data_IF_227087806570
#
_entry.id   IF_227087806570
#
_cell.length_a   1.000
_cell.length_b   1.000
_cell.length_c   1.000
_cell.angle_alpha   90.00
_cell.angle_beta   90.00
_cell.angle_gamma   90.00
#
_symmetry.space_group_name_H-M   'P 1'
#
loop_
_entity.id
_entity.type
_entity.pdbx_description
1 polymer ?
#
# COMPACT_ATOMS: atom_id res chain seq x y z
N UNK A 1 -18.83 5.50 13.11
CA UNK A 1 -19.68 6.57 12.50
C UNK A 1 -21.13 5.90 12.32
N UNK A 2 -21.13 5.01 13.04
CA UNK A 2 -22.85 3.87 12.97
C UNK A 2 -23.61 4.51 14.00
N UNK A 3 -22.99 4.64 15.10
CA UNK A 3 -24.16 5.09 16.07
C UNK A 3 -24.70 6.44 15.82
N UNK A 4 -24.18 7.45 15.13
CA UNK A 4 -24.53 8.86 14.47
C UNK A 4 -25.57 8.71 13.09
N UNK A 5 -25.39 7.57 12.60
CA UNK A 5 -26.40 7.60 11.22
C UNK A 5 -28.17 6.74 12.06
N UNK A 6 -27.66 5.79 13.08
CA UNK A 6 -29.02 5.62 13.88
C UNK A 6 -29.83 6.98 14.32
N UNK A 7 -29.02 7.80 14.78
CA UNK A 7 -30.19 8.80 14.99
C UNK A 7 -30.23 9.58 13.90
N UNK A 8 -29.51 9.38 12.63
CA UNK A 8 -30.21 10.21 11.68
C UNK A 8 -31.07 9.70 10.92
N UNK A 9 -31.55 8.50 10.79
CA UNK A 9 -32.56 7.86 10.59
C UNK A 9 -33.75 8.43 11.06
N UNK A 10 -33.63 9.36 12.35
CA UNK A 10 -34.89 9.65 12.48
C UNK A 10 -35.28 11.21 12.32
N UNK A 11 -34.44 11.63 10.86
CA UNK A 11 -34.72 12.71 10.69
C UNK A 11 -35.45 12.72 9.06
N UNK A 12 -36.30 13.41 9.24
CA UNK A 12 -37.32 13.15 8.13
C UNK A 12 -36.76 13.87 6.52
N UNK A 13 -35.51 14.66 6.71
CA UNK A 13 -34.25 15.30 5.54
C UNK A 13 -33.54 13.77 5.49
N UNK A 14 -33.07 13.11 6.47
CA UNK A 14 -31.60 12.36 6.45
C UNK A 14 -30.24 12.82 6.01
N UNK A 15 -30.23 14.34 5.68
CA UNK A 15 -29.11 14.45 4.67
C UNK A 15 -27.76 14.54 5.46
N UNK A 16 -26.61 13.97 4.99
CA UNK A 16 -25.58 13.25 5.52
C UNK A 16 -24.28 14.01 4.75
N UNK A 17 -23.49 14.80 4.77
CA UNK A 17 -22.49 15.68 4.30
C UNK A 17 -21.13 15.81 4.67
N UNK A 18 -20.39 15.18 4.38
CA UNK A 18 -18.80 14.94 4.55
C UNK A 18 -17.64 15.60 3.72
N UNK A 19 -17.09 16.32 4.73
CA UNK A 19 -15.93 17.20 4.05
C UNK A 19 -14.79 17.07 4.90
N UNK A 20 -13.44 17.04 4.12
CA UNK A 20 -12.28 17.08 4.75
C UNK A 20 -11.43 16.94 3.18
N UNK A 21 -10.43 16.98 3.44
CA UNK A 21 -9.07 16.82 3.03
C UNK A 21 -8.58 15.25 2.15
N UNK A 22 -8.39 15.30 1.27
CA UNK A 22 -8.46 13.11 1.00
C UNK A 22 -6.98 13.08 1.16
N UNK A 23 -6.39 12.05 2.36
CA UNK A 23 -5.35 12.33 2.30
C UNK A 23 -4.98 11.29 2.44
N UNK A 24 -5.36 9.58 2.00
CA UNK A 24 -5.15 8.17 1.27
C UNK A 24 -6.05 8.26 0.54
N UNK A 25 -5.29 7.44 -0.73
CA UNK A 25 -6.12 7.16 -1.86
C UNK A 25 -6.81 5.72 -1.28
N UNK A 26 -7.78 6.07 -1.61
CA UNK A 26 -8.98 5.07 -1.35
C UNK A 26 -9.46 4.61 0.34
N UNK A 27 -9.51 5.71 1.06
CA UNK A 27 -10.11 5.66 1.97
C UNK A 27 -10.17 6.79 2.83
N UNK A 28 -11.45 6.98 3.66
CA UNK A 28 -11.84 7.94 4.38
C UNK A 28 -12.90 8.59 3.43
N UNK A 29 -11.89 10.16 3.15
CA UNK A 29 -13.20 10.86 2.38
C UNK A 29 -12.81 10.57 0.49
N UNK A 30 -11.77 9.82 0.33
CA UNK A 30 -11.62 9.48 -0.84
C UNK A 30 -12.17 8.77 -1.42
N UNK A 31 -12.19 7.88 -0.34
CA UNK A 31 -13.04 6.00 -0.43
C UNK A 31 -14.94 6.95 -0.88
N UNK A 32 -15.11 7.35 -0.18
CA UNK A 32 -17.02 8.03 -0.17
C UNK A 32 -16.97 9.05 -1.38
N UNK A 33 -15.75 9.45 -1.92
CA UNK A 33 -15.82 9.78 -3.54
C UNK A 33 -15.87 9.20 -4.08
N UNK A 34 -15.06 8.12 -4.46
CA UNK A 34 -15.08 7.25 -5.15
C UNK A 34 -16.19 6.14 -5.45
N UNK A 35 -17.01 6.02 -4.41
CA UNK A 35 -18.35 5.40 -4.47
C UNK A 35 -19.33 6.64 -5.16
N UNK A 36 -19.39 7.86 -5.01
CA UNK A 36 -20.15 8.69 -5.62
C UNK A 36 -20.00 9.02 -7.00
N UNK A 37 -20.70 9.99 -7.52
CA UNK A 37 -20.84 10.23 -9.13
C UNK A 37 -19.55 11.14 -9.86
N UNK A 38 -18.61 11.24 -8.34
CA UNK A 38 -17.43 12.08 -8.71
C UNK A 38 -17.62 13.23 -9.75
N UNK A 39 -17.91 13.67 -9.10
CA UNK A 39 -18.04 15.10 -9.56
C UNK A 39 -16.45 16.33 -9.75
N UNK A 40 -16.57 16.65 -10.99
CA UNK A 40 -14.98 17.72 -11.30
C UNK A 40 -15.52 18.46 -11.75
N UNK A 41 -14.51 20.11 -11.98
CA UNK A 41 -14.87 20.93 -12.06
C UNK A 41 -14.68 21.54 -13.50
N UNK A 42 -15.10 21.67 -13.90
CA UNK A 42 -14.96 21.25 -15.92
C UNK A 42 -14.92 22.75 -16.53
N UNK A 43 -13.94 23.18 -17.07
CA UNK A 43 -13.50 24.66 -17.64
C UNK A 43 -13.53 24.40 -18.88
N UNK A 44 -14.39 25.34 -19.46
CA UNK A 44 -14.50 25.11 -21.43
C UNK A 44 -13.74 26.24 -21.33
N UNK A 45 -12.84 26.35 -22.31
CA UNK A 45 -11.74 26.87 -23.08
C UNK A 45 -12.42 27.69 -24.21
N UNK A 46 -12.43 29.18 -23.81
CA UNK A 46 -12.90 30.00 -24.94
C UNK A 46 -12.29 30.13 -26.10
N UNK A 47 -10.87 29.62 -26.32
CA UNK A 47 -9.82 29.83 -27.04
C UNK A 47 -10.37 28.74 -28.29
N UNK A 48 -10.22 27.41 -27.69
CA UNK A 48 -10.33 26.17 -28.72
C UNK A 48 -11.41 25.12 -28.38
N UNK A 49 -12.67 25.62 -27.13
CA UNK A 49 -13.29 24.56 -26.85
C UNK A 49 -13.48 23.53 -26.43
N UNK A 50 -11.80 23.44 -25.60
CA UNK A 50 -11.44 22.03 -25.08
C UNK A 50 -11.84 22.37 -23.50
N UNK A 51 -12.42 21.13 -23.23
CA UNK A 51 -12.75 20.90 -21.24
C UNK A 51 -11.31 20.95 -21.09
N UNK A 52 -11.32 21.24 -19.69
CA UNK A 52 -10.04 21.16 -18.93
C UNK A 52 -10.53 21.09 -17.58
N UNK A 53 -9.90 20.37 -16.89
CA UNK A 53 -9.95 19.45 -15.15
C UNK A 53 -8.99 20.19 -14.30
N UNK A 54 -8.56 21.31 -13.80
CA UNK A 54 -7.46 22.78 -13.69
C UNK A 54 -6.68 22.11 -13.33
N UNK A 55 -6.92 21.39 -11.97
CA UNK A 55 -6.33 20.29 -10.86
C UNK A 55 -5.57 19.12 -11.77
N UNK A 56 -5.78 18.24 -12.53
CA UNK A 56 -5.38 17.26 -13.46
C UNK A 56 -4.09 17.05 -14.23
N UNK A 57 -4.45 18.79 -15.00
CA UNK A 57 -3.36 19.41 -15.66
C UNK A 57 -2.30 20.34 -14.95
N UNK A 58 -2.73 20.47 -13.84
CA UNK A 58 -1.18 21.31 -13.44
C UNK A 58 -0.39 20.23 -12.87
N UNK A 59 1.09 20.70 -13.60
CA UNK A 59 1.50 22.16 -13.38
C UNK A 59 1.16 22.73 -14.90
N UNK A 60 1.44 22.28 -15.93
CA UNK A 60 1.77 22.15 -17.24
C UNK A 60 0.22 23.56 -17.97
N UNK A 61 -0.77 23.90 -17.33
CA UNK A 61 -1.77 24.50 -17.44
C UNK A 61 -1.53 25.58 -16.87
N UNK A 62 -0.34 26.14 -16.19
CA UNK A 62 0.13 27.68 -15.73
C UNK A 62 1.13 28.21 -16.29
N UNK A 63 0.74 29.51 -16.41
CA UNK A 63 1.80 30.12 -16.81
C UNK A 63 2.45 31.39 -16.75
N UNK A 64 3.21 31.64 -15.96
CA UNK A 64 4.42 32.67 -15.29
C UNK A 64 4.73 33.75 -16.39
N UNK A 65 4.10 34.92 -16.42
CA UNK A 65 4.57 35.84 -16.53
C UNK A 65 4.95 37.19 -16.21
N UNK A 66 5.66 36.62 -14.99
CA UNK A 66 5.99 38.23 -14.05
C UNK A 66 6.78 38.35 -14.74
N UNK A 67 8.19 37.99 -15.24
CA UNK A 67 9.43 38.56 -16.00
C UNK A 67 8.87 39.25 -17.36
N UNK A 68 7.97 39.45 -18.14
CA UNK A 68 7.15 40.29 -18.68
C UNK A 68 6.31 41.09 -18.32
N UNK A 69 6.78 41.42 -16.97
CA UNK A 69 5.19 42.74 -16.25
C UNK A 69 4.15 42.29 -16.51
N UNK A 70 3.88 40.78 -17.04
CA UNK A 70 2.63 39.96 -16.95
C UNK A 70 2.04 39.34 -15.41
N UNK A 71 0.94 38.72 -15.49
CA UNK A 71 0.59 38.19 -14.10
C UNK A 71 0.86 36.46 -14.16
N UNK A 72 0.20 35.70 -13.38
CA UNK A 72 0.62 33.87 -13.48
C UNK A 72 -1.11 34.12 -13.34
N UNK A 73 -1.36 33.28 -14.26
CA UNK A 73 -2.48 32.43 -14.54
C UNK A 73 -2.86 31.32 -15.35
N UNK A 74 -4.03 30.28 -15.25
CA UNK A 74 -4.56 29.57 -15.99
C UNK A 74 -4.73 29.30 -17.18
N UNK A 75 -3.85 28.50 -18.14
CA UNK A 75 -4.02 28.89 -19.44
C UNK A 75 -4.32 26.90 -20.28
N UNK A 76 -4.96 26.96 -21.14
CA UNK A 76 -4.91 25.86 -22.09
C UNK A 76 -4.03 25.14 -22.47
N UNK A 77 -3.73 24.61 -21.99
CA UNK A 77 -2.63 23.01 -22.63
C UNK A 77 -2.47 23.25 -24.04
N UNK A 78 -3.82 22.97 -25.01
CA UNK A 78 -3.61 23.10 -26.17
C UNK A 78 -3.38 24.54 -26.74
N UNK A 79 -4.11 25.58 -26.69
CA UNK A 79 -4.11 26.70 -27.22
C UNK A 79 -3.53 28.04 -26.45
N UNK A 80 -3.15 27.91 -25.34
CA UNK A 80 -2.40 28.51 -24.57
C UNK A 80 -3.75 30.29 -23.78
N UNK A 81 -4.52 30.07 -23.98
CA UNK A 81 -5.47 31.60 -24.03
C UNK A 81 -5.81 31.35 -22.59
N UNK A 82 -5.65 31.63 -21.91
CA UNK A 82 -6.18 31.71 -20.66
C UNK A 82 -7.28 31.34 -20.13
N UNK A 83 -7.74 30.27 -19.69
CA UNK A 83 -8.83 29.49 -18.64
C UNK A 83 -9.74 30.99 -17.86
N UNK A 84 -11.05 30.87 -18.08
CA UNK A 84 -11.95 31.20 -17.14
C UNK A 84 -12.64 30.23 -16.12
N UNK A 85 -12.15 29.75 -14.74
CA UNK A 85 -12.98 28.94 -13.54
C UNK A 85 -14.10 29.72 -13.59
N UNK A 86 -14.66 30.45 -14.20
CA UNK A 86 -15.81 30.76 -13.57
C UNK A 86 -17.10 30.61 -15.29
N UNK A 87 -16.50 30.18 -16.39
CA UNK A 87 -17.18 29.44 -17.40
C UNK A 87 -17.15 27.54 -17.06
N UNK A 88 -17.52 27.19 -15.99
CA UNK A 88 -17.32 26.11 -15.90
C UNK A 88 -18.42 25.46 -14.78
N UNK A 89 -18.69 24.14 -14.68
CA UNK A 89 -19.66 23.36 -14.02
C UNK A 89 -19.33 21.95 -13.57
N UNK A 90 -20.18 21.63 -12.33
CA UNK A 90 -19.69 20.62 -11.89
C UNK A 90 -20.31 19.41 -12.97
N UNK A 91 -19.65 18.29 -13.22
CA UNK A 91 -19.57 17.65 -13.98
C UNK A 91 -19.87 15.81 -13.78
N UNK A 92 -20.41 14.90 -13.52
CA UNK A 92 -19.87 14.01 -13.00
C UNK A 92 -19.16 12.82 -13.99
N UNK A 93 -18.26 12.19 -13.64
CA UNK A 93 -17.66 10.85 -14.14
C UNK A 93 -18.56 9.95 -14.32
N UNK A 94 -19.27 9.44 -13.27
CA UNK A 94 -20.39 8.77 -12.97
C UNK A 94 -21.71 8.70 -12.33
N UNK A 95 -22.60 9.23 -14.19
CA UNK A 95 -24.11 10.07 -13.67
C UNK A 95 -24.96 8.83 -13.09
N UNK A 96 -24.46 7.71 -13.26
CA UNK A 96 -25.24 6.48 -13.03
C UNK A 96 -25.80 6.11 -11.42
N UNK A 97 -24.64 7.17 -10.73
CA UNK A 97 -24.43 6.71 -9.16
C UNK A 97 -25.34 7.71 -8.06
N UNK A 98 -25.94 7.38 -7.65
CA UNK A 98 -27.14 8.21 -6.38
C UNK A 98 -26.20 9.11 -5.78
N UNK A 99 -25.09 9.13 -5.33
CA UNK A 99 -24.86 9.66 -4.00
C UNK A 99 -23.78 10.92 -4.87
N UNK A 100 -23.92 11.85 -4.62
CA UNK A 100 -23.18 12.97 -5.14
C UNK A 100 -21.75 13.53 -4.59
N UNK A 101 -20.70 13.53 -5.18
CA UNK A 101 -19.20 13.69 -4.74
C UNK A 101 -19.00 14.87 -5.51
N UNK A 102 -17.62 16.19 -5.02
CA UNK A 102 -17.72 17.25 -5.48
C UNK A 102 -15.95 17.12 -4.97
N UNK A 103 -15.34 17.17 -6.42
CA UNK A 103 -13.74 17.24 -5.71
C UNK A 103 -13.23 18.92 -6.17
N UNK A 104 -13.01 19.50 -4.85
CA UNK A 104 -13.41 20.92 -4.85
C UNK A 104 -11.71 21.37 -4.54
N UNK A 105 -10.93 21.85 -5.73
CA UNK A 105 -10.02 21.86 -5.53
C UNK A 105 -9.97 23.87 -4.95
N UNK A 106 -8.74 24.29 -4.57
CA UNK A 106 -8.55 25.68 -4.43
C UNK A 106 -8.57 26.57 -5.62
N UNK A 107 -7.80 25.77 -7.00
CA UNK A 107 -7.91 26.67 -8.08
C UNK A 107 -9.20 27.15 -9.10
N UNK A 108 -10.08 26.35 -8.57
CA UNK A 108 -11.92 26.83 -8.93
C UNK A 108 -12.54 27.28 -8.20
N UNK A 109 -11.92 28.37 -6.69
CA UNK A 109 -12.20 29.12 -6.13
C UNK A 109 -12.01 30.41 -7.02
N UNK A 110 -13.01 31.31 -7.43
CA UNK A 110 -12.71 32.78 -7.20
C UNK A 110 -11.66 33.48 -7.06
N UNK A 111 -10.87 34.52 -7.38
CA UNK A 111 -9.88 35.48 -7.12
C UNK A 111 -9.22 34.70 -6.12
N UNK A 112 -8.48 33.27 -6.43
CA UNK A 112 -7.41 32.43 -5.41
C UNK A 112 -6.44 32.91 -6.16
N UNK A 113 -5.21 33.39 -5.34
CA UNK A 113 -3.87 34.01 -5.30
C UNK A 113 -3.13 32.73 -5.87
N UNK A 114 -3.31 32.68 -6.81
CA UNK A 114 -2.57 31.55 -8.32
C UNK A 114 -1.19 32.37 -8.12
N UNK A 115 -0.50 32.71 -7.89
CA UNK A 115 0.74 33.69 -7.73
C UNK A 115 1.48 32.82 -6.46
N UNK A 116 0.87 33.04 -5.31
CA UNK A 116 1.15 32.41 -4.38
C UNK A 116 0.98 30.82 -3.93
N UNK A 117 0.24 30.07 -4.85
CA UNK A 117 -0.18 29.10 -4.92
C UNK A 117 1.38 28.03 -5.93
N UNK A 118 1.27 29.09 -6.98
CA UNK A 118 2.29 28.79 -7.89
C UNK A 118 4.07 28.55 -7.25
N UNK A 119 4.01 29.91 -6.35
CA UNK A 119 5.39 30.07 -5.26
C UNK A 119 5.38 28.86 -4.40
N UNK A 120 4.64 28.42 -3.96
CA UNK A 120 3.86 27.60 -3.03
C UNK A 120 4.84 25.94 -3.99
N UNK A 121 4.17 25.82 -4.97
CA UNK A 121 4.52 24.57 -5.95
C UNK A 121 6.46 24.37 -6.25
N UNK A 122 6.67 25.90 -6.72
CA UNK A 122 8.31 25.96 -6.36
C UNK A 122 8.63 25.43 -6.02
N UNK A 123 8.62 25.64 -4.36
CA UNK A 123 8.89 25.42 -2.97
C UNK A 123 9.09 24.50 -2.55
N UNK A 124 7.67 23.35 -2.64
CA UNK A 124 7.99 21.96 -2.25
C UNK A 124 8.57 20.97 -3.43
N UNK A 125 8.61 21.29 -4.40
CA UNK A 125 9.40 20.27 -5.52
C UNK A 125 10.98 19.79 -4.41
N UNK A 126 10.68 18.35 -4.64
CA UNK A 126 11.96 17.81 -4.09
C UNK A 126 11.57 17.52 -2.60
N UNK A 127 10.39 17.75 -1.73
CA UNK A 127 9.81 17.63 -0.63
C UNK A 127 8.59 16.71 -0.13
N UNK A 128 8.50 15.18 -0.50
CA UNK A 128 7.46 14.53 -0.85
C UNK A 128 6.43 15.16 0.52
N UNK A 129 6.28 14.92 1.58
CA UNK A 129 5.76 15.56 2.55
C UNK A 129 4.64 16.72 2.41
N UNK A 130 5.45 17.75 1.72
CA UNK A 130 5.32 19.39 1.80
C UNK A 130 4.70 19.09 -0.26
N UNK A 131 5.30 18.05 -1.16
CA UNK A 131 4.11 17.80 -2.10
C UNK A 131 2.93 17.73 -1.67
N UNK A 132 2.97 16.39 -0.91
CA UNK A 132 1.67 15.65 -0.41
C UNK A 132 0.48 16.77 0.11
N UNK A 133 0.94 17.65 0.84
CA UNK A 133 -0.13 18.32 1.44
C UNK A 133 -0.21 19.58 0.26
N UNK A 134 0.60 19.68 -0.54
CA UNK A 134 0.15 20.77 -1.82
C UNK A 134 -0.83 20.48 -2.67
N UNK A 135 -1.00 18.74 -2.87
CA UNK A 135 -1.66 17.92 -3.97
C UNK A 135 -2.82 18.26 -3.09
N UNK A 136 -2.62 17.55 -1.56
CA UNK A 136 -4.62 17.84 -1.52
C UNK A 136 -4.77 18.77 -0.68
N UNK A 137 -4.42 19.75 -0.31
CA UNK A 137 -4.55 21.04 -0.19
C UNK A 137 -5.08 21.94 -1.09
N UNK A 138 -4.59 21.90 -2.32
CA UNK A 138 -4.77 22.90 -3.90
C UNK A 138 -5.39 22.27 -4.80
N UNK A 139 -4.90 20.99 -4.99
CA UNK A 139 -5.38 20.01 -6.23
C UNK A 139 -7.00 19.56 -5.50
N UNK A 140 -7.07 19.09 -4.16
CA UNK A 140 -8.25 18.17 -3.79
C UNK A 140 -7.62 16.74 -4.64
N UNK A 141 -6.51 16.42 -4.51
CA UNK A 141 -6.51 14.95 -5.24
C UNK A 141 -5.31 14.25 -3.82
N UNK A 142 -6.09 13.11 -3.74
CA UNK A 142 -5.80 12.36 -2.95
C UNK A 142 -3.88 12.04 -2.85
N UNK A 143 -2.95 12.47 -1.78
CA UNK A 143 -1.58 12.41 -1.61
C UNK A 143 -0.85 12.08 -0.33
N UNK A 144 -0.57 10.92 -0.33
CA UNK A 144 -0.09 10.66 1.31
C UNK A 144 1.04 10.86 1.64
N UNK A 145 2.19 11.64 0.77
CA UNK A 145 3.16 11.10 0.36
C UNK A 145 4.00 9.76 0.84
N UNK A 146 4.59 10.46 1.96
CA UNK A 146 5.70 8.86 2.82
C UNK A 146 4.38 7.98 3.53
N UNK A 147 3.04 8.28 3.95
CA UNK A 147 2.14 7.66 4.52
C UNK A 147 1.83 6.63 4.20
N UNK A 148 1.31 6.65 2.78
CA UNK A 148 1.34 5.18 1.94
C UNK A 148 2.21 4.97 0.66
N UNK A 149 2.83 4.58 1.43
CA UNK A 149 4.36 3.79 0.97
C UNK A 149 4.13 3.24 -0.83
N UNK A 150 2.85 2.37 -0.79
CA UNK A 150 2.24 1.65 -2.19
C UNK A 150 0.91 2.20 -2.52
N UNK A 151 0.92 3.03 -3.72
CA UNK A 151 0.03 3.65 -4.13
C UNK A 151 -0.67 2.80 -5.44
N UNK A 152 -1.43 3.34 -5.86
CA UNK A 152 -1.90 2.74 -7.19
C UNK A 152 -0.71 2.79 -8.46
N UNK A 153 -0.14 3.88 -8.40
CA UNK A 153 0.73 4.14 -9.32
C UNK A 153 2.46 3.24 -9.05
N UNK A 154 2.50 3.01 -7.59
CA UNK A 154 3.23 1.81 -7.53
C UNK A 154 2.88 0.61 -8.28
N UNK A 155 1.85 0.14 -7.74
CA UNK A 155 1.13 -1.11 -8.26
C UNK A 155 0.86 -1.24 -9.54
N UNK A 156 0.81 0.01 -10.90
CA UNK A 156 0.74 -0.05 -12.10
C UNK A 156 2.21 -0.48 -12.40
N UNK A 157 3.21 0.27 -11.48
CA UNK A 157 4.33 -0.45 -12.32
C UNK A 157 4.81 -1.37 -11.58
N UNK A 158 4.49 -2.47 -11.11
CA UNK A 158 4.65 -3.51 -11.05
C UNK A 158 4.07 -4.45 -11.41
N UNK A 159 2.66 -3.95 -12.03
CA UNK A 159 2.22 -4.59 -12.78
C UNK A 159 2.75 -5.33 -14.19
N UNK A 160 2.91 -3.76 -14.35
CA UNK A 160 3.82 -3.35 -15.85
C UNK A 160 5.17 -4.65 -16.12
N UNK A 161 5.98 -5.03 -14.66
CA UNK A 161 7.43 -4.80 -14.86
C UNK A 161 6.88 -6.98 -14.36
N UNK A 162 5.68 -7.18 -14.27
CA UNK A 162 5.51 -8.57 -14.23
C UNK A 162 4.72 -9.41 -15.46
N UNK A 163 5.75 -10.51 -15.68
CA UNK A 163 5.53 -11.47 -16.81
C UNK A 163 5.17 -13.18 -16.36
N UNK A 164 4.28 -13.11 -15.30
CA UNK A 164 4.20 -14.46 -14.36
C UNK A 164 2.61 -14.51 -13.96
N UNK A 165 2.00 -15.91 -13.90
CA UNK A 165 0.54 -15.72 -13.84
C UNK A 165 1.07 -16.25 -12.45
N UNK A 166 -0.27 -16.55 -11.49
CA UNK A 166 -0.47 -17.24 -9.99
C UNK A 166 0.02 -19.11 -10.77
N UNK A 167 0.95 -19.49 -9.55
CA UNK A 167 1.79 -20.44 -9.87
C UNK A 167 0.89 -21.49 -8.55
N UNK A 168 0.32 -23.35 -8.98
CA UNK A 168 0.08 -23.74 -8.39
C UNK A 168 1.04 -24.69 -7.73
N UNK A 169 2.13 -24.39 -7.83
CA UNK A 169 3.72 -25.18 -7.46
C UNK A 169 4.77 -24.22 -7.91
N UNK A 170 6.10 -24.49 -6.83
CA UNK A 170 7.27 -24.19 -7.66
C UNK A 170 8.45 -24.93 -7.00
N UNK A 171 9.06 -25.33 -8.70
CA UNK A 171 10.37 -25.93 -8.27
C UNK A 171 11.55 -25.37 -7.29
N UNK A 172 11.68 -23.57 -7.49
CA UNK A 172 12.42 -22.28 -6.97
C UNK A 172 12.08 -22.73 -5.63
N UNK A 173 13.72 -23.06 -4.52
CA UNK A 173 12.45 -23.50 -3.05
C UNK A 173 12.18 -21.51 -2.56
N UNK A 174 10.95 -21.69 -2.27
CA UNK A 174 10.21 -20.66 -1.66
C UNK A 174 9.98 -20.45 -0.44
N UNK A 175 9.55 -19.29 0.09
CA UNK A 175 8.84 -18.97 1.59
C UNK A 175 7.30 -18.36 1.76
N UNK A 176 7.06 -19.17 2.69
CA UNK A 176 5.72 -18.95 3.33
C UNK A 176 5.28 -17.84 4.42
N UNK A 177 4.90 -16.82 4.16
CA UNK A 177 3.90 -16.04 5.37
C UNK A 177 2.36 -16.13 5.75
N UNK A 178 2.15 -16.17 6.65
CA UNK A 178 1.14 -16.12 7.14
C UNK A 178 0.38 -15.21 8.30
N UNK A 179 -0.65 -14.05 7.83
CA UNK A 179 -0.85 -13.20 9.26
C UNK A 179 -2.88 -14.35 9.48
N UNK A 180 -2.41 -14.17 10.87
CA UNK A 180 -3.52 -14.73 11.66
C UNK A 180 -4.98 -13.80 11.86
N UNK A 181 -5.87 -13.82 11.77
CA UNK A 181 -7.06 -13.31 12.21
C UNK A 181 -7.82 -14.03 11.95
N UNK A 182 -9.68 -13.99 11.93
CA UNK A 182 -10.70 -14.18 12.03
C UNK A 182 -10.76 -15.24 10.76
N UNK A 183 -10.19 -15.36 9.56
CA UNK A 183 -9.50 -16.20 8.53
C UNK A 183 -8.16 -15.78 8.34
N UNK A 184 -7.36 -16.81 7.88
CA UNK A 184 -6.21 -16.86 7.62
C UNK A 184 -5.56 -16.16 6.06
N UNK A 185 -5.12 -15.27 6.27
CA UNK A 185 -4.23 -14.59 4.58
C UNK A 185 -2.71 -15.31 4.43
N UNK A 186 -2.62 -16.35 3.69
CA UNK A 186 -1.00 -17.13 3.26
C UNK A 186 -0.35 -16.04 1.69
N UNK A 187 0.53 -16.25 1.70
CA UNK A 187 1.37 -15.42 1.08
C UNK A 187 2.50 -16.50 0.31
N UNK A 188 2.54 -16.91 -0.68
CA UNK A 188 3.94 -17.78 -1.06
C UNK A 188 4.96 -17.00 -1.99
N UNK A 189 6.20 -16.49 -1.48
CA UNK A 189 7.15 -15.87 -2.29
C UNK A 189 8.09 -17.07 -2.76
N UNK A 190 8.80 -16.52 -4.18
CA UNK A 190 10.02 -16.79 -4.67
C UNK A 190 10.58 -15.78 -4.98
N UNK A 191 12.13 -15.94 -4.97
CA UNK A 191 13.62 -15.32 -4.56
C UNK A 191 13.41 -14.68 -6.38
N UNK A 192 13.90 -13.00 -6.08
CA UNK A 192 13.63 -11.87 -7.38
C UNK A 192 15.03 -11.61 -7.31
N UNK A 193 16.19 -12.14 -7.53
CA UNK A 193 17.64 -11.13 -7.57
C UNK A 193 18.47 -11.28 -6.00
N UNK A 194 18.95 -10.45 -5.88
CA UNK A 194 19.42 -10.35 -4.58
C UNK A 194 18.33 -10.36 -3.41
N UNK A 195 18.08 -9.21 -3.05
CA UNK A 195 17.23 -9.10 -2.01
C UNK A 195 15.85 -8.70 -2.76
N UNK A 196 15.49 -8.93 -3.52
CA UNK A 196 14.32 -8.58 -4.06
C UNK A 196 13.02 -10.32 -4.04
N UNK A 197 11.88 -10.45 -4.17
CA UNK A 197 10.68 -11.43 -4.24
C UNK A 197 9.90 -11.65 -5.39
N UNK A 198 9.23 -12.41 -5.83
CA UNK A 198 8.00 -12.79 -6.70
C UNK A 198 6.97 -13.27 -5.58
N UNK A 199 5.75 -12.54 -5.51
CA UNK A 199 4.66 -13.44 -4.97
C UNK A 199 3.69 -13.99 -5.84
N UNK A 200 4.24 -15.52 -5.89
CA UNK A 200 3.68 -16.54 -6.99
C UNK A 200 2.68 -17.13 -6.53
N UNK A 201 1.64 -17.37 -5.21
CA UNK A 201 0.41 -17.54 -5.11
C UNK A 201 0.23 -16.30 -3.38
N UNK A 202 -1.49 -16.96 -3.46
CA UNK A 202 -2.11 -15.96 -2.37
C UNK A 202 -3.34 -16.82 -1.80
N UNK A 203 -3.54 -17.38 -0.80
CA UNK A 203 -4.66 -17.75 -0.16
C UNK A 203 -5.62 -16.88 0.62
N UNK A 204 -6.86 -17.48 0.75
CA UNK A 204 -7.67 -17.09 2.32
C UNK A 204 -8.35 -17.73 2.24
N UNK A 205 -7.81 -18.53 3.63
CA UNK A 205 -8.35 -20.00 3.76
C UNK A 205 -8.83 -19.50 5.52
N UNK A 206 -9.76 -20.62 5.54
CA UNK A 206 -10.10 -20.90 7.04
C UNK A 206 -9.05 -21.23 7.95
N UNK A 207 -9.17 -20.83 9.11
CA UNK A 207 -8.50 -21.02 10.30
C UNK A 207 -7.99 -22.64 10.58
N UNK A 208 -8.80 -23.19 10.50
CA UNK A 208 -8.83 -24.97 11.25
C UNK A 208 -8.45 -25.40 9.79
N UNK A 209 -8.64 -25.05 8.32
CA UNK A 209 -7.77 -25.62 7.41
C UNK A 209 -6.32 -25.79 7.07
N UNK A 210 -5.95 -24.91 8.07
CA UNK A 210 -4.46 -24.46 7.68
C UNK A 210 -3.79 -25.86 8.00
N UNK A 211 -4.04 -26.72 8.91
CA UNK A 211 -3.61 -27.59 9.76
C UNK A 211 -2.87 -28.79 8.42
N UNK A 212 -3.90 -28.79 7.16
CA UNK A 212 -4.42 -29.92 6.24
C UNK A 212 -3.77 -29.81 5.40
N UNK A 213 -3.89 -27.81 5.28
CA UNK A 213 -3.33 -27.74 4.08
C UNK A 213 -2.00 -27.33 4.22
N UNK A 214 -1.03 -27.19 4.64
CA UNK A 214 0.46 -26.98 4.83
C UNK A 214 1.70 -28.12 4.46
N UNK A 215 1.06 -29.03 4.50
CA UNK A 215 2.01 -30.10 4.15
C UNK A 215 1.38 -29.98 2.65
N UNK A 216 0.62 -29.61 2.28
CA UNK A 216 0.61 -30.02 0.49
C UNK A 216 1.32 -28.70 0.21
N UNK A 217 1.02 -27.56 0.92
CA UNK A 217 1.59 -26.39 0.10
C UNK A 217 3.08 -26.58 0.06
N UNK A 218 3.94 -26.95 1.82
CA UNK A 218 5.17 -27.01 1.92
C UNK A 218 5.56 -28.04 0.46
N UNK A 219 4.91 -29.32 0.27
CA UNK A 219 5.66 -30.09 -1.01
C UNK A 219 5.45 -29.09 -2.64
N UNK A 220 3.82 -28.78 -2.76
CA UNK A 220 3.94 -27.50 -4.12
C UNK A 220 4.69 -26.75 -4.25
N UNK A 221 4.66 -26.20 -3.37
CA UNK A 221 5.60 -25.10 -3.21
C UNK A 221 7.15 -24.88 -3.06
N UNK A 222 7.42 -26.24 -2.28
CA UNK A 222 8.93 -26.21 -2.27
C UNK A 222 9.53 -25.65 -1.38
N UNK A 223 8.86 -25.46 -0.18
CA UNK A 223 8.89 -24.25 1.34
C UNK A 223 10.21 -24.73 1.91
N UNK A 224 11.52 -23.78 1.78
CA UNK A 224 12.43 -23.65 2.76
C UNK A 224 11.62 -23.32 4.20
N UNK A 225 11.43 -22.69 4.20
CA UNK A 225 10.75 -21.95 5.41
C UNK A 225 9.44 -20.71 5.46
N UNK A 226 8.60 -21.35 6.69
CA UNK A 226 7.13 -20.28 6.28
C UNK A 226 7.36 -19.13 7.88
N UNK A 227 6.90 -18.48 7.98
CA UNK A 227 6.47 -17.32 9.20
C UNK A 227 5.15 -17.13 9.49
N UNK A 228 4.37 -17.34 9.80
CA UNK A 228 3.03 -17.22 10.70
C UNK A 228 2.92 -16.54 12.34
N UNK A 229 2.27 -15.37 11.71
CA UNK A 229 1.65 -14.15 12.89
C UNK A 229 1.58 -15.13 14.36
N UNK A 230 1.75 -15.22 15.32
CA UNK A 230 1.26 -15.51 16.69
C UNK A 230 0.33 -15.52 17.40
N UNK A 231 -0.71 -14.53 16.50
CA UNK A 231 -2.29 -13.58 17.39
C UNK A 231 -3.15 -14.11 16.19
N UNK A 232 -4.49 -14.00 16.83
CA UNK A 232 -4.57 -14.44 17.80
C UNK A 232 -4.92 -15.47 18.57
N UNK A 233 -4.78 -16.63 17.14
CA UNK A 233 -4.93 -17.96 17.59
C UNK A 233 -3.44 -18.65 17.71
N UNK A 234 -2.84 -18.06 19.05
CA UNK A 234 -1.27 -18.93 19.06
C UNK A 234 -1.15 -20.59 19.41
N UNK A 235 -1.93 -21.11 19.70
CA UNK A 235 -2.31 -22.56 19.48
C UNK A 235 -1.80 -23.33 18.51
N UNK A 236 -3.16 -22.42 17.53
CA UNK A 236 -2.92 -22.81 16.17
C UNK A 236 -1.64 -22.72 15.09
N UNK A 237 -1.27 -21.69 15.67
CA UNK A 237 -0.02 -21.25 15.28
C UNK A 237 1.17 -22.13 15.40
N UNK A 238 1.26 -22.65 16.13
CA UNK A 238 2.27 -23.32 16.99
C UNK A 238 2.37 -25.00 16.47
N UNK A 239 0.72 -25.40 15.72
CA UNK A 239 0.33 -27.03 15.38
C UNK A 239 0.58 -26.56 13.91
N UNK A 240 0.37 -25.34 13.36
CA UNK A 240 0.79 -25.37 11.61
C UNK A 240 2.45 -25.43 11.86
N UNK A 241 3.11 -24.35 12.19
CA UNK A 241 4.33 -24.80 12.46
C UNK A 241 5.22 -25.99 12.47
N UNK A 242 4.79 -27.02 13.40
CA UNK A 242 4.86 -28.08 13.90
C UNK A 242 4.36 -29.04 12.82
N UNK A 243 3.71 -28.89 12.10
CA UNK A 243 3.17 -29.83 10.59
C UNK A 243 3.98 -29.94 9.50
N UNK A 244 5.01 -28.92 9.36
CA UNK A 244 5.68 -28.54 8.41
C UNK A 244 6.99 -30.24 8.77
N UNK A 245 7.37 -30.63 7.34
CA UNK A 245 8.54 -32.22 7.67
C UNK A 245 9.50 -31.16 7.32
N UNK A 246 9.89 -30.18 6.65
CA UNK A 246 11.10 -30.17 5.96
C UNK A 246 11.72 -28.79 6.25
N UNK A 247 10.42 -28.11 5.95
CA UNK A 247 10.40 -26.29 5.89
C UNK A 247 10.89 -25.93 7.52
N UNK A 248 11.99 -25.07 7.53
CA UNK A 248 11.65 -24.37 8.67
C UNK A 248 10.87 -23.30 9.52
N UNK A 249 10.30 -23.64 10.19
CA UNK A 249 8.93 -23.04 10.82
C UNK A 249 8.90 -21.70 12.17
N UNK A 250 8.59 -20.42 12.09
CA UNK A 250 8.68 -20.22 12.98
C UNK A 250 7.27 -19.36 12.95
N UNK A 251 6.52 -19.24 14.23
CA UNK A 251 5.84 -17.99 15.46
C UNK A 251 6.41 -17.21 14.93
N UNK A 252 5.47 -15.75 14.71
CA UNK A 252 6.08 -13.88 14.57
C UNK A 252 5.56 -13.09 15.61
N UNK A 253 6.18 -12.74 16.57
CA UNK A 253 5.66 -11.52 17.32
C UNK A 253 6.18 -10.35 16.74
N UNK A 254 5.40 -9.03 16.63
CA UNK A 254 6.07 -7.88 16.64
C UNK A 254 6.11 -7.27 17.92
N UNK A 255 7.40 -6.69 18.07
CA UNK A 255 8.04 -6.35 18.79
C UNK A 255 9.36 -5.13 18.36
N UNK A 256 9.79 -4.21 19.34
CA UNK A 256 10.56 -3.30 18.80
C UNK A 256 12.55 -3.84 18.67
N UNK A 257 12.08 -5.19 19.49
CA UNK A 257 13.89 -5.31 18.82
C UNK A 257 13.79 -6.82 18.57
N UNK A 258 14.56 -6.88 17.57
CA UNK A 258 14.95 -8.10 16.76
C UNK A 258 15.11 -9.45 17.82
N UNK A 259 14.62 -10.42 18.26
CA UNK A 259 14.88 -11.80 18.87
C UNK A 259 14.82 -12.93 17.76
N UNK A 260 15.45 -13.55 17.71
CA UNK A 260 15.26 -15.61 17.66
C UNK A 260 15.39 -15.83 19.22
N UNK A 261 14.05 -16.83 19.30
CA UNK A 261 13.93 -17.69 20.37
C UNK A 261 13.39 -18.81 20.14
N UNK A 262 12.95 -19.74 21.52
CA UNK A 262 11.91 -20.75 21.18
C UNK A 262 10.82 -20.73 21.81
N UNK A 263 10.10 -21.33 22.45
CA UNK A 263 8.49 -21.50 23.05
C UNK A 263 7.79 -22.90 22.72
N UNK A 264 7.76 -23.17 24.29
CA UNK A 264 6.99 -24.57 24.19
C UNK A 264 8.33 -25.24 25.17
N UNK A 265 7.63 -26.33 25.52
CA UNK A 265 8.33 -27.42 25.93
C UNK A 265 8.75 -28.72 25.17
N UNK A 266 9.63 -29.76 25.16
CA UNK A 266 10.08 -30.90 24.73
C UNK A 266 9.79 -30.55 23.65
N UNK A 267 9.05 -31.51 22.52
CA UNK A 267 8.65 -32.01 21.63
C UNK A 267 7.92 -31.04 20.51
N UNK A 268 7.15 -29.78 21.68
CA UNK A 268 6.10 -29.19 21.59
C UNK A 268 6.51 -27.98 21.63
N UNK A 269 8.36 -27.53 21.45
CA UNK A 269 8.86 -26.50 21.37
C UNK A 269 8.96 -26.23 20.19
N UNK A 270 8.63 -24.83 19.38
CA UNK A 270 8.28 -23.89 18.00
C UNK A 270 9.36 -22.51 18.49
N UNK A 271 10.38 -22.80 16.70
CA UNK A 271 10.96 -21.32 16.89
C UNK A 271 9.91 -19.98 16.92
N UNK A 272 10.72 -19.11 17.36
CA UNK A 272 9.90 -17.71 17.15
C UNK A 272 10.86 -16.62 17.21
N UNK A 273 10.45 -15.57 16.43
CA UNK A 273 10.97 -14.67 16.18
C UNK A 273 10.19 -13.89 16.59
N UNK A 274 10.49 -12.49 16.90
CA UNK A 274 10.47 -10.94 17.16
C UNK A 274 11.07 -9.61 16.04
N UNK A 275 10.36 -8.91 15.50
CA UNK A 275 10.44 -8.22 14.44
C UNK A 275 10.10 -7.12 15.03
N UNK A 276 10.82 -5.16 14.27
CA UNK A 276 10.24 -4.71 14.56
C UNK A 276 9.07 -4.30 13.53
N UNK A 277 7.70 -3.89 13.57
CA UNK A 277 6.79 -4.04 12.73
C UNK A 277 7.12 -3.07 11.50
N UNK A 278 7.26 -1.58 12.05
CA UNK A 278 7.50 -0.60 11.13
C UNK A 278 8.82 -0.73 10.36
N UNK A 279 9.73 -0.97 10.21
CA UNK A 279 11.51 -1.51 10.06
C UNK A 279 10.84 -2.92 9.12
N UNK A 280 10.43 -3.86 9.48
CA UNK A 280 10.15 -4.52 8.62
C UNK A 280 9.18 -4.49 7.53
N UNK A 281 7.87 -3.67 8.22
CA UNK A 281 7.19 -2.80 6.82
C UNK A 281 7.62 -1.77 5.64
N UNK A 282 8.61 -0.91 6.30
CA UNK A 282 9.40 0.07 5.46
C UNK A 282 10.55 -1.09 4.64
N UNK A 283 11.22 -2.02 4.92
CA UNK A 283 11.73 -2.70 3.97
C UNK A 283 10.90 -3.52 2.99
N UNK A 284 10.10 -4.02 3.21
CA UNK A 284 8.95 -4.58 2.51
C UNK A 284 8.81 -3.72 1.32
N UNK A 285 7.93 -2.41 2.00
CA UNK A 285 7.11 -1.57 0.71
C UNK A 285 8.10 -1.14 -0.08
N UNK A 286 9.56 -0.77 0.19
CA UNK A 286 10.83 -0.01 -0.49
C UNK A 286 10.69 -0.71 -1.74
N UNK A 287 10.60 -2.44 -1.54
CA UNK A 287 11.04 -2.88 -2.88
C UNK A 287 9.90 -3.17 -3.67
N UNK A 288 8.81 -2.82 -3.50
CA UNK A 288 7.89 -2.16 -4.45
C UNK A 288 8.44 -0.87 -4.89
N UNK A 289 8.75 0.12 -4.00
CA UNK A 289 8.69 1.56 -5.02
C UNK A 289 9.82 1.80 -5.51
N UNK A 290 11.03 1.01 -5.43
CA UNK A 290 12.36 1.11 -6.61
C UNK A 290 11.66 0.88 -7.98
N UNK A 291 12.57 1.35 -8.60
CA UNK A 291 12.54 1.01 -10.14
C UNK A 291 13.80 0.78 -11.32
N UNK A 292 13.87 -0.16 -11.23
CA UNK A 292 12.77 -1.27 -11.22
C UNK A 292 12.25 -1.88 -10.52
N UNK A 293 11.00 -1.66 -10.30
CA UNK A 293 10.55 -3.00 -9.02
C UNK A 293 11.39 -4.26 -8.30
N UNK A 294 11.24 -4.57 -7.20
CA UNK A 294 12.32 -5.72 -6.89
C UNK A 294 11.07 -6.49 -6.09
N UNK A 295 10.11 -6.12 -5.89
CA UNK A 295 9.00 -6.62 -5.28
C UNK A 295 7.86 -7.01 -6.78
N UNK A 296 7.67 -8.27 -6.93
CA UNK A 296 6.70 -8.29 -8.17
C UNK A 296 5.37 -9.19 -7.68
N UNK A 297 3.76 -8.76 -8.48
CA UNK A 297 3.25 -9.74 -8.31
C UNK A 297 2.40 -10.50 -9.49
N UNK A 298 2.09 -11.51 -9.06
CA UNK A 298 1.48 -12.39 -10.15
C UNK A 298 0.26 -11.89 -11.12
N UNK A 299 0.10 -12.29 -12.24
CA UNK A 299 -1.69 -12.22 -12.78
C UNK A 299 -2.17 -13.01 -12.89
N UNK A 300 -3.26 -13.25 -12.63
CA UNK A 300 -4.50 -13.86 -12.47
C UNK A 300 -4.81 -14.67 -14.01
N UNK A 301 -5.29 -16.11 -13.62
CA UNK A 301 -5.74 -17.46 -15.02
C UNK A 301 -7.32 -17.21 -14.83
N UNK A 302 -7.82 -16.95 -13.92
CA UNK A 302 -9.47 -17.25 -13.77
C UNK A 302 -9.76 -15.87 -12.52
N UNK A 303 -11.07 -16.17 -12.40
CA UNK A 303 -11.81 -14.92 -11.64
C UNK A 303 -11.41 -15.07 -10.16
N UNK A 304 -11.31 -16.32 -10.20
CA UNK A 304 -10.88 -16.29 -7.77
C UNK A 304 -9.36 -15.96 -7.93
N UNK A 305 -8.42 -15.71 -8.83
CA UNK A 305 -7.24 -15.45 -8.75
C UNK A 305 -7.09 -13.88 -8.78
N UNK A 306 -8.00 -13.35 -9.87
CA UNK A 306 -8.36 -11.96 -9.68
C UNK A 306 -8.45 -11.57 -8.46
N UNK A 307 -9.75 -12.32 -8.07
CA UNK A 307 -10.39 -11.59 -6.94
C UNK A 307 -9.19 -11.44 -5.96
N UNK A 308 -8.28 -12.24 -5.53
CA UNK A 308 -7.15 -13.05 -4.72
C UNK A 308 -6.02 -11.81 -5.19
N UNK A 309 -6.00 -11.47 -6.13
CA UNK A 309 -4.39 -10.45 -6.67
C UNK A 309 -5.34 -9.08 -5.90
N UNK A 310 -6.85 -8.99 -6.41
CA UNK A 310 -7.63 -7.20 -6.13
C UNK A 310 -7.06 -6.99 -4.36
N UNK A 311 -7.79 -8.34 -3.36
CA UNK A 311 -7.42 -8.02 -2.61
C UNK A 311 -6.15 -7.96 -1.60
N UNK A 312 -5.17 -8.47 -2.31
CA UNK A 312 -3.44 -8.08 -1.86
C UNK A 312 -3.55 -6.84 -2.71
N UNK A 313 -3.65 -5.95 -3.32
CA UNK A 313 -3.41 -4.67 -4.03
C UNK A 313 -3.99 -4.22 -3.10
N UNK A 314 -5.53 -4.33 -2.53
CA UNK A 314 -5.87 -3.37 -1.43
C UNK A 314 -5.67 -3.27 -0.20
N UNK A 315 -4.85 -4.83 0.31
CA UNK A 315 -3.99 -5.04 1.43
C UNK A 315 -2.89 -3.83 1.92
N UNK A 316 -2.37 -4.20 0.24
CA UNK A 316 -1.20 -3.20 0.15
C UNK A 316 -1.05 -1.96 0.59
N UNK A 317 -1.85 -1.50 -0.56
CA UNK A 317 -2.35 0.21 -0.18
C UNK A 317 -2.88 0.20 0.92
N UNK A 318 -3.23 -0.53 1.92
CA UNK A 318 -3.64 -0.05 3.34
C UNK A 318 -2.61 -0.40 4.44
N UNK A 319 -1.08 -0.24 3.44
CA UNK A 319 0.11 -0.60 4.51
C UNK A 319 0.27 1.15 4.63
N UNK A 320 -0.21 1.64 5.69
CA UNK A 320 -0.77 3.42 5.70
C UNK A 320 0.25 3.63 6.62
N UNK A 321 0.85 4.49 7.04
CA UNK A 321 1.38 5.36 8.06
C UNK A 321 0.50 6.01 9.15
N UNK A 322 0.52 6.27 10.43
CA UNK A 322 -0.02 8.02 11.21
C UNK A 322 0.77 8.26 12.09
N UNK A 323 0.49 9.38 11.99
CA UNK A 323 1.32 10.01 12.98
C UNK A 323 0.72 9.86 14.73
N UNK A 324 1.24 9.76 15.65
CA UNK A 324 1.05 9.72 17.05
C UNK A 324 1.83 10.76 17.81
N UNK A 325 1.23 11.39 18.49
CA UNK A 325 1.64 12.59 19.50
C UNK A 325 2.30 11.48 21.00
N UNK A 326 3.29 11.14 20.95
CA UNK A 326 3.78 10.57 22.35
C UNK A 326 3.84 11.61 23.62
N UNK A 327 3.30 10.93 24.63
CA UNK A 327 3.22 11.11 25.82
C UNK A 327 3.80 12.52 26.21
N UNK A 328 5.30 12.91 25.78
CA UNK A 328 5.99 13.83 25.90
C UNK A 328 6.16 15.16 24.51
N UNK A 329 5.14 15.20 23.90
CA UNK A 329 4.57 15.68 22.65
C UNK A 329 5.65 15.69 21.30
N UNK A 330 6.46 14.31 21.38
CA UNK A 330 7.12 13.93 20.15
C UNK A 330 6.30 13.24 18.91
N UNK A 331 6.40 13.50 17.78
CA UNK A 331 5.45 13.00 17.09
C UNK A 331 6.55 11.92 16.20
N UNK A 332 5.36 10.44 16.62
CA UNK A 332 6.21 9.06 16.11
C UNK A 332 5.02 8.76 15.30
N UNK A 333 6.18 8.51 14.05
CA UNK A 333 5.39 7.63 12.54
C UNK A 333 5.47 6.80 12.91
N UNK A 334 4.26 5.65 12.74
CA UNK A 334 4.41 4.18 12.45
C UNK A 334 3.30 3.89 11.87
N UNK A 335 2.96 2.60 11.05
CA UNK A 335 2.01 2.16 10.21
C UNK A 335 0.90 1.94 11.75
N UNK A 336 -0.17 2.17 10.56
CA UNK A 336 -1.68 2.09 11.10
C UNK A 336 -2.08 0.19 11.69
N UNK A 337 -2.35 0.45 12.99
CA UNK A 337 -2.95 -1.07 13.32
C UNK A 337 -4.71 -1.07 12.94
N UNK A 338 -5.22 -2.03 13.07
CA UNK A 338 -6.52 -2.90 12.90
C UNK A 338 -6.77 -2.10 12.18
N UNK A 339 -6.52 -2.25 10.52
CA UNK A 339 -6.39 -1.75 9.14
C UNK A 339 -6.69 -3.16 8.49
N UNK A 340 -7.71 -3.70 7.50
CA UNK A 340 -7.49 -4.61 6.70
C UNK A 340 -6.43 -5.10 6.13
N UNK A 341 -4.81 -5.18 5.93
CA UNK A 341 -3.40 -5.01 5.66
C UNK A 341 -3.47 -6.80 5.78
N UNK A 342 -4.01 -7.63 5.94
CA UNK A 342 -3.67 -9.22 6.30
C UNK A 342 -2.96 -9.81 5.13
N UNK A 343 -2.80 -9.06 3.80
CA UNK A 343 -2.09 -9.78 2.83
C UNK A 343 -0.45 -9.11 2.48
N UNK A 344 -0.54 -8.00 3.04
CA UNK A 344 0.90 -7.34 3.27
C UNK A 344 1.19 -7.63 4.47
N UNK A 345 0.59 -7.76 5.41
CA UNK A 345 1.64 -8.65 6.98
C UNK A 345 2.14 -9.88 6.38
N UNK A 346 1.23 -10.97 5.69
CA UNK A 346 1.32 -12.11 5.28
C UNK A 346 2.71 -11.98 4.25
N UNK A 347 3.06 -11.09 3.36
CA UNK A 347 3.53 -10.99 2.49
C UNK A 347 4.97 -10.44 3.18
N UNK A 348 5.21 -9.52 4.17
CA UNK A 348 6.11 -9.29 4.80
C UNK A 348 6.81 -10.37 5.76
N UNK A 349 6.06 -11.09 6.18
CA UNK A 349 6.58 -12.62 7.16
C UNK A 349 7.36 -13.53 6.00
N UNK A 350 6.26 -13.53 4.67
CA UNK A 350 6.80 -14.32 3.63
C UNK A 350 8.44 -13.76 3.04
N UNK A 351 8.69 -12.70 2.69
CA UNK A 351 9.56 -11.87 2.46
C UNK A 351 11.15 -12.62 4.03
N UNK A 352 10.48 -12.34 4.97
CA UNK A 352 11.39 -12.21 6.27
C UNK A 352 11.63 -13.92 6.51
N UNK A 353 11.25 -14.82 6.07
CA UNK A 353 11.12 -16.38 6.06
C UNK A 353 12.15 -16.86 4.57
N UNK A 354 12.11 -15.88 3.74
CA UNK A 354 12.96 -16.18 2.61
C UNK A 354 14.57 -16.17 3.26
N UNK A 355 14.58 -15.50 3.79
CA UNK A 355 16.26 -15.20 4.54
C UNK A 355 16.72 -16.46 5.44
N UNK A 356 15.71 -17.01 5.81
CA UNK A 356 15.80 -17.93 6.78
C UNK A 356 15.59 -19.18 5.62
N UNK A 357 15.62 -19.24 4.62
CA UNK A 357 14.88 -20.79 3.99
C UNK A 357 16.16 -21.87 3.43
N UNK A 358 15.95 -22.79 4.10
CA UNK A 358 17.10 -23.91 3.89
C UNK A 358 16.95 -24.27 2.08
N UNK A 359 18.15 -23.79 1.42
CA UNK A 359 18.35 -24.27 -0.15
C UNK A 359 18.16 -25.84 -0.32
N UNK A 360 17.45 -26.62 -0.55
CA UNK A 360 17.38 -27.91 -1.02
C UNK A 360 18.51 -28.22 -2.12
N UNK A 361 19.45 -28.13 -2.29
CA UNK A 361 20.37 -29.01 -3.26
C UNK A 361 19.67 -30.35 -3.27
N UNK A 362 19.40 -30.09 -4.98
CA UNK A 362 19.04 -31.69 -5.86
C UNK A 362 20.48 -32.03 -6.04
N UNK A 363 20.80 -33.11 -5.08
CA UNK A 363 21.98 -33.71 -5.27
C UNK A 363 23.24 -33.40 -5.99
N UNK A 364 23.93 -32.72 -5.61
CA UNK A 364 25.67 -32.94 -6.19
C UNK A 364 26.16 -31.75 -5.46
N UNK A 365 27.39 -32.36 -4.37
CA UNK A 365 28.06 -32.07 -3.26
C UNK A 365 28.75 -31.10 -4.06
N UNK A 366 29.19 -29.53 -3.02
CA UNK A 366 30.43 -28.84 -2.50
C UNK A 366 29.58 -27.96 -1.19
N UNK A 367 31.02 -28.07 -0.26
CA UNK A 367 30.53 -27.66 0.51
C UNK A 367 31.38 -26.06 0.50
N UNK A 368 30.44 -25.69 1.33
CA UNK A 368 30.60 -23.11 1.22
C UNK A 368 29.63 -23.24 1.94
N UNK A 369 29.29 -23.33 3.55
CA UNK A 369 28.77 -22.01 4.01
C UNK A 369 29.63 -20.98 4.24
N UNK A 370 29.05 -19.75 3.27
CA UNK A 370 29.43 -18.49 3.90
C UNK A 370 28.34 -17.66 4.19
N UNK A 371 28.92 -17.24 5.72
CA UNK A 371 27.68 -16.80 6.62
C UNK A 371 28.35 -14.65 6.04
N UNK A 372 27.49 -14.45 5.48
CA UNK A 372 27.68 -12.50 5.20
C UNK A 372 26.74 -12.04 5.99
N UNK A 373 27.79 -11.09 6.48
CA UNK A 373 28.08 -10.54 8.07
C UNK A 373 26.61 -9.11 7.90
N UNK A 374 26.46 -8.89 9.14
CA UNK A 374 25.19 -7.89 9.38
C UNK A 374 26.35 -6.59 9.10
N UNK A 375 25.14 -5.78 8.19
CA UNK A 375 25.43 -4.03 8.12
C UNK A 375 25.40 -3.67 9.40
N UNK A 376 26.90 -3.05 10.04
CA UNK A 376 26.40 -2.02 11.02
C UNK A 376 26.68 -0.29 11.11
N UNK A 377 25.42 -0.02 10.56
CA UNK A 377 25.33 1.56 10.39
C UNK A 377 24.62 2.10 11.32
N UNK A 378 25.53 1.71 12.37
CA UNK A 378 25.08 2.88 13.66
C UNK A 378 26.73 3.64 14.17
N UNK A 379 25.94 5.06 13.67
CA UNK A 379 27.63 5.90 13.97
C UNK A 379 27.49 6.95 13.03
N UNK A 380 26.32 7.57 12.25
CA UNK A 380 26.58 8.97 11.82
C UNK A 380 26.19 10.09 12.79
N UNK A 381 26.69 10.69 13.80
CA UNK A 381 26.88 11.87 14.58
C UNK A 381 26.27 12.79 13.35
N UNK A 382 25.07 13.54 13.81
CA UNK A 382 24.69 14.92 13.18
C UNK A 382 24.42 15.93 14.29
#
# INVERSE_FOLDING_TARGET
MELAQDRILASKLGWQRYFSAPLFEEDGIDELYRESDMRKWLVICKGCRRESIVEEEFPDNVRDERKKKGKIYLACPKCEKPLDVDNAGWVPEHPERTQRGYRAPQLIIKNTRLDLIWDRWLKVQGKPAKLARFRRSVLGIADSGNMQPITGKVLELVEASSNYHFQDRSDEVCAMGIDMGDRAHAAVVAPLGEEGFRIIAAFHVDVEDLLNLIPVWEEAYNLGALIIDAMPYKTESKRVVRALKEAVGFIQYFKSTYKETTEGEDEKEVRVIHVDRDESLDDTTSLFSINPPQALLFKPRNTDEEKALDEVKRHLKKLVKEETAGPDGQKKISYKKNVENHYGMAINSARIALVFRKIRYAGRGLTGITVVGRNAVADINW
#
